data_IF_217684902432
#
_entry.id   IF_217684902432
#
_cell.length_a   1.000
_cell.length_b   1.000
_cell.length_c   1.000
_cell.angle_alpha   90.00
_cell.angle_beta   90.00
_cell.angle_gamma   90.00
#
_symmetry.space_group_name_H-M   'P 1'
#
loop_
_entity.id
_entity.type
_entity.pdbx_description
1 polymer ?
#
# COMPACT_ATOMS: atom_id res chain seq x y z
N UNK A 1 11.49 68.11 44.55
CA UNK A 1 11.91 66.94 44.04
C UNK A 1 10.77 66.09 43.65
N UNK A 2 10.55 65.80 42.89
CA UNK A 2 9.26 64.43 42.89
C UNK A 2 10.76 63.49 42.89
N UNK A 3 9.81 61.77 43.82
CA UNK A 3 10.37 60.91 43.89
C UNK A 3 10.29 60.42 42.44
N UNK A 4 11.70 59.27 41.63
CA UNK A 4 11.39 58.60 40.85
C UNK A 4 10.56 57.18 41.07
N UNK A 5 9.53 57.20 40.39
CA UNK A 5 8.91 56.30 40.00
C UNK A 5 9.86 55.13 38.98
N UNK A 6 10.29 54.39 39.42
CA UNK A 6 10.79 52.99 38.57
C UNK A 6 9.60 52.11 38.30
N UNK A 7 9.42 52.26 37.37
CA UNK A 7 8.18 51.32 36.58
C UNK A 7 9.16 50.43 36.55
N UNK A 8 9.30 49.29 37.07
CA UNK A 8 9.90 48.36 37.00
C UNK A 8 8.96 47.07 35.94
N UNK A 9 9.19 47.11 34.34
CA UNK A 9 8.56 46.16 34.00
C UNK A 9 8.51 45.16 34.02
N UNK A 10 7.54 44.18 34.87
CA UNK A 10 7.93 42.58 35.14
C UNK A 10 8.35 41.73 33.66
N UNK A 11 9.52 41.17 33.95
CA UNK A 11 9.84 40.26 33.39
C UNK A 11 9.40 38.90 33.01
N UNK A 12 9.03 38.97 31.58
CA UNK A 12 8.06 38.16 31.18
C UNK A 12 8.57 36.44 31.17
N UNK A 13 9.69 36.22 31.48
CA UNK A 13 10.35 35.01 31.41
C UNK A 13 9.94 33.97 31.76
N UNK A 14 8.77 33.76 32.46
CA UNK A 14 8.21 32.72 33.31
C UNK A 14 6.88 32.45 32.13
N UNK A 15 6.42 33.57 30.90
CA UNK A 15 5.11 33.32 30.59
C UNK A 15 5.57 32.47 29.40
N UNK A 16 4.45 31.19 29.26
CA UNK A 16 4.73 31.05 27.53
C UNK A 16 4.65 32.09 26.40
N UNK A 17 5.36 31.86 25.95
CA UNK A 17 5.83 33.00 25.12
C UNK A 17 4.66 32.89 23.67
N UNK A 18 4.57 31.74 23.66
CA UNK A 18 3.69 31.18 22.98
C UNK A 18 2.21 30.17 23.36
N UNK A 19 1.37 30.48 23.29
CA UNK A 19 -0.21 29.78 23.78
C UNK A 19 -0.80 29.22 22.80
N UNK A 20 -0.71 27.89 22.61
CA UNK A 20 -1.74 27.06 20.50
C UNK A 20 -2.79 26.31 21.57
N UNK A 21 -3.67 27.01 21.15
CA UNK A 21 -5.02 25.77 21.42
C UNK A 21 -5.52 25.48 20.17
N UNK A 22 -4.97 23.44 20.78
CA UNK A 22 -5.76 23.00 19.65
C UNK A 22 -7.16 22.77 19.99
N UNK A 23 -8.08 22.46 19.52
CA UNK A 23 -9.30 22.14 19.27
C UNK A 23 -9.35 21.33 18.17
N UNK A 24 -10.33 19.98 18.59
CA UNK A 24 -10.19 18.35 17.61
C UNK A 24 -8.66 17.78 17.38
N UNK A 25 -7.70 18.08 17.75
CA UNK A 25 -6.86 17.20 17.87
C UNK A 25 -6.42 16.12 18.43
N UNK A 26 -7.70 15.31 19.23
CA UNK A 26 -7.91 14.59 19.81
C UNK A 26 -7.40 12.86 19.79
N UNK A 27 -7.76 12.87 18.58
CA UNK A 27 -7.05 11.68 18.21
C UNK A 27 -5.50 11.54 17.79
N UNK A 28 -5.18 12.90 17.26
CA UNK A 28 -3.74 12.88 16.71
C UNK A 28 -3.21 13.12 17.52
N UNK A 29 -3.33 13.44 18.76
CA UNK A 29 -2.81 13.58 20.41
C UNK A 29 -2.61 12.07 20.56
N UNK A 30 -3.86 10.83 20.13
CA UNK A 30 -3.86 9.95 20.85
C UNK A 30 -2.96 9.22 19.92
N UNK A 31 -2.62 9.22 18.76
CA UNK A 31 -1.78 8.61 18.10
C UNK A 31 -0.01 8.95 18.04
N UNK A 32 -0.14 10.33 18.36
CA UNK A 32 1.02 10.30 18.61
C UNK A 32 1.52 9.76 19.85
N UNK A 33 1.05 9.51 21.25
CA UNK A 33 1.10 9.10 22.48
C UNK A 33 1.26 7.66 22.02
N UNK A 34 0.45 6.84 21.22
CA UNK A 34 0.83 5.50 20.82
C UNK A 34 1.91 5.45 20.27
N UNK A 35 2.37 6.26 19.02
CA UNK A 35 3.59 5.87 18.32
C UNK A 35 4.62 6.22 19.39
N UNK A 36 4.93 7.16 20.16
CA UNK A 36 6.11 7.17 21.63
C UNK A 36 5.47 6.23 22.03
N UNK A 37 4.62 5.42 23.01
CA UNK A 37 4.58 4.39 23.55
C UNK A 37 5.27 3.18 23.10
N UNK A 38 5.15 2.94 21.38
CA UNK A 38 5.70 1.84 20.51
C UNK A 38 7.25 2.36 19.92
N UNK A 39 7.82 3.09 21.01
CA UNK A 39 9.27 3.32 20.57
C UNK A 39 9.65 3.99 19.05
N UNK A 40 8.45 4.70 18.18
CA UNK A 40 8.35 4.66 16.43
C UNK A 40 8.61 6.10 16.62
N UNK A 41 7.79 7.02 17.72
CA UNK A 41 8.29 8.40 17.67
C UNK A 41 9.52 8.99 18.61
N UNK A 42 9.68 9.76 17.52
CA UNK A 42 11.33 10.44 19.36
C UNK A 42 10.65 12.37 19.39
N UNK A 43 11.29 12.38 20.42
CA UNK A 43 11.25 13.73 20.42
C UNK A 43 12.21 14.33 20.10
N UNK A 44 12.76 14.53 18.98
CA UNK A 44 14.07 15.15 18.29
C UNK A 44 12.73 15.69 17.18
N UNK A 45 11.87 14.93 16.75
CA UNK A 45 10.51 15.50 15.92
C UNK A 45 9.86 15.98 16.48
N UNK A 46 9.48 16.19 17.70
CA UNK A 46 8.51 17.40 18.13
C UNK A 46 8.85 18.08 18.16
N UNK A 47 10.55 18.47 18.61
CA UNK A 47 11.37 19.64 18.51
C UNK A 47 11.17 20.48 16.97
N UNK A 48 11.40 19.83 15.72
CA UNK A 48 11.86 20.38 14.86
C UNK A 48 10.44 20.32 14.25
N UNK A 49 9.33 19.77 14.51
CA UNK A 49 7.73 20.51 14.18
C UNK A 49 7.47 21.32 14.87
N UNK A 50 7.86 22.10 15.43
CA UNK A 50 7.81 23.31 16.16
C UNK A 50 6.55 22.53 17.19
N UNK A 51 6.78 22.09 18.00
CA UNK A 51 5.52 21.62 18.47
C UNK A 51 3.77 21.42 17.78
N UNK A 52 3.92 20.75 16.93
CA UNK A 52 2.57 20.90 16.36
C UNK A 52 2.46 19.36 16.07
N UNK A 53 1.08 18.84 16.60
CA UNK A 53 1.18 17.39 16.20
C UNK A 53 0.66 17.30 15.06
N UNK A 54 -0.13 17.53 13.97
CA UNK A 54 0.06 16.78 12.82
C UNK A 54 1.52 17.27 12.09
N UNK A 55 2.22 17.89 12.17
CA UNK A 55 3.29 18.00 11.59
C UNK A 55 4.56 16.97 12.44
N UNK A 56 4.09 16.69 14.17
CA UNK A 56 4.83 16.21 14.54
C UNK A 56 4.73 14.26 14.06
N UNK A 57 3.63 13.85 13.44
CA UNK A 57 2.61 12.85 13.52
C UNK A 57 3.46 12.50 11.62
N UNK A 58 3.00 13.55 10.89
CA UNK A 58 3.99 13.64 9.72
C UNK A 58 5.33 13.24 9.31
N UNK A 59 6.74 13.99 10.09
CA UNK A 59 7.83 13.82 10.62
C UNK A 59 8.03 12.53 11.23
N UNK A 60 7.36 12.21 12.07
CA UNK A 60 7.70 10.64 12.51
C UNK A 60 7.65 9.44 11.49
N UNK A 61 6.38 9.38 10.79
CA UNK A 61 5.96 8.59 9.68
C UNK A 61 6.98 8.47 8.50
N UNK A 62 6.86 9.96 8.58
CA UNK A 62 8.29 9.88 6.97
C UNK A 62 9.84 9.60 7.52
N UNK A 63 9.92 9.90 8.98
CA UNK A 63 11.48 9.00 8.61
C UNK A 63 11.35 7.45 9.13
N UNK A 64 10.34 7.20 9.96
CA UNK A 64 10.42 5.64 10.14
C UNK A 64 10.22 4.77 8.59
N UNK A 65 9.46 5.05 7.93
CA UNK A 65 8.97 4.62 6.52
C UNK A 65 11.11 4.78 5.98
N UNK A 66 11.06 5.81 6.02
CA UNK A 66 12.49 5.95 5.39
C UNK A 66 13.95 5.05 6.13
N UNK A 67 13.55 4.55 7.33
CA UNK A 67 14.41 3.80 7.97
C UNK A 67 13.85 2.38 7.67
N UNK A 68 12.64 2.24 7.11
CA UNK A 68 11.91 0.78 7.63
C UNK A 68 11.62 0.63 5.70
N UNK A 69 12.82 1.12 4.90
CA UNK A 69 12.83 0.55 3.54
C UNK A 69 11.98 1.33 2.65
N UNK A 70 10.83 2.44 2.74
CA UNK A 70 10.69 3.27 2.01
C UNK A 70 11.72 3.86 0.93
N UNK A 71 12.83 4.56 0.78
CA UNK A 71 13.60 4.53 -0.33
C UNK A 71 14.05 3.48 -1.31
N UNK A 72 13.55 2.23 -1.09
CA UNK A 72 13.29 0.63 -1.86
C UNK A 72 11.92 0.96 -2.51
N UNK A 73 11.28 1.07 -1.82
CA UNK A 73 9.83 1.36 -2.46
C UNK A 73 9.45 2.92 -3.31
N UNK A 74 9.63 3.53 -2.55
CA UNK A 74 9.74 5.10 -3.92
C UNK A 74 10.87 4.84 -4.89
N UNK A 75 11.72 4.05 -5.09
CA UNK A 75 12.37 3.73 -6.06
C UNK A 75 11.33 2.66 -7.33
N UNK A 76 10.29 2.01 -7.01
CA UNK A 76 9.98 1.13 -7.20
C UNK A 76 8.03 1.44 -7.70
N UNK A 77 7.81 1.66 -6.71
CA UNK A 77 6.04 2.22 -6.72
C UNK A 77 5.93 3.60 -6.52
N UNK A 78 4.92 4.45 -6.76
CA UNK A 78 4.21 5.55 -7.02
C UNK A 78 3.58 5.64 -6.01
N UNK A 79 4.08 5.58 -4.43
CA UNK A 79 2.21 5.33 -3.45
C UNK A 79 2.58 6.85 -2.92
N UNK A 80 1.42 7.11 -2.57
CA UNK A 80 1.21 7.95 -1.54
C UNK A 80 0.51 7.81 -0.35
N UNK A 81 0.86 8.09 0.94
CA UNK A 81 0.82 7.84 2.52
C UNK A 81 0.21 9.06 2.96
N UNK A 82 -1.39 9.11 3.29
CA UNK A 82 -2.08 9.84 4.00
C UNK A 82 -2.42 10.15 5.15
N UNK A 83 -2.18 10.81 6.32
CA UNK A 83 -3.44 10.65 7.36
C UNK A 83 -4.29 11.50 7.57
N UNK A 84 -5.24 11.07 7.47
CA UNK A 84 -6.66 11.82 7.28
C UNK A 84 -7.95 11.71 8.34
N UNK A 85 -8.26 12.14 8.88
CA UNK A 85 -9.87 11.94 9.47
C UNK A 85 -11.32 12.06 8.47
N UNK A 86 -11.06 11.88 7.14
CA UNK A 86 -11.88 11.51 6.00
C UNK A 86 -11.28 10.46 5.56
N UNK A 87 -12.01 8.86 4.78
CA UNK A 87 -11.94 8.04 4.01
C UNK A 87 -11.11 8.76 2.84
N UNK A 88 -12.08 9.69 2.16
CA UNK A 88 -12.08 10.24 1.17
C UNK A 88 -11.74 11.44 0.60
N UNK A 89 -10.92 12.26 0.20
CA UNK A 89 -10.76 13.41 -0.17
C UNK A 89 -11.39 14.72 -0.79
N UNK A 90 -12.51 14.21 -1.75
CA UNK A 90 -13.57 14.56 -2.21
C UNK A 90 -14.64 14.67 -1.30
N UNK A 91 -15.01 13.80 -0.14
CA UNK A 91 -16.13 13.62 0.61
C UNK A 91 -16.00 15.08 1.71
N UNK A 92 -17.12 15.52 2.22
CA UNK A 92 -17.03 16.51 3.14
C UNK A 92 -17.62 15.92 4.76
N UNK A 93 -17.95 13.95 4.69
CA UNK A 93 -18.27 13.46 5.92
C UNK A 93 -16.97 12.89 6.71
N UNK A 94 -16.65 13.71 7.59
CA UNK A 94 -15.69 13.19 8.70
C UNK A 94 -15.75 11.40 8.74
N UNK A 95 -15.08 10.29 9.43
CA UNK A 95 -15.18 9.33 9.45
C UNK A 95 -15.32 9.50 11.21
N UNK A 96 -16.43 8.48 11.79
CA UNK A 96 -17.02 8.35 13.34
C UNK A 96 -15.65 8.82 14.14
N UNK A 97 -16.51 9.72 15.42
CA UNK A 97 -15.40 10.47 16.25
C UNK A 97 -14.25 9.58 16.59
N UNK A 98 -13.52 9.66 17.21
CA UNK A 98 -12.29 8.55 17.52
C UNK A 98 -11.54 8.11 16.28
N UNK A 99 -11.84 8.08 15.12
CA UNK A 99 -11.34 7.62 13.70
C UNK A 99 -10.55 8.60 12.96
N UNK A 100 -9.02 7.73 12.50
CA UNK A 100 -8.13 8.23 11.65
C UNK A 100 -7.65 7.27 10.82
N UNK A 101 -7.88 7.85 9.50
CA UNK A 101 -7.50 6.73 8.62
C UNK A 101 -6.03 6.84 8.16
N UNK A 102 -5.22 6.10 8.11
CA UNK A 102 -3.77 5.45 7.57
C UNK A 102 -4.22 5.38 5.99
N UNK A 103 -4.13 6.14 4.79
CA UNK A 103 -4.80 5.83 3.32
C UNK A 103 -2.96 5.62 3.12
N UNK A 104 -3.04 4.45 2.02
CA UNK A 104 -2.08 4.11 1.14
C UNK A 104 -2.57 4.14 -0.45
N UNK A 105 -2.17 5.21 -1.44
CA UNK A 105 -2.73 5.46 -2.77
C UNK A 105 -1.87 5.47 -3.62
N UNK A 106 -1.77 4.11 -4.40
CA UNK A 106 -0.96 4.80 -5.38
C UNK A 106 -1.17 5.55 -7.04
N UNK A 107 -0.53 7.08 -6.90
CA UNK A 107 -0.53 7.87 -8.32
C UNK A 107 -0.19 6.88 -9.08
N UNK A 108 0.13 5.68 -9.53
CA UNK A 108 0.74 5.12 -10.38
C UNK A 108 0.82 3.38 -10.71
N UNK A 109 0.76 2.98 -11.49
CA UNK A 109 0.87 1.61 -11.03
C UNK A 109 2.48 1.10 -11.84
N UNK A 110 3.39 0.57 -10.90
CA UNK A 110 4.45 0.00 -11.62
C UNK A 110 3.95 -1.07 -12.81
N UNK A 111 5.11 -2.23 -13.11
CA UNK A 111 4.53 -2.84 -13.72
C UNK A 111 5.78 -4.26 -14.00
N UNK A 112 5.78 -5.08 -13.94
CA UNK A 112 6.62 -6.49 -13.78
C UNK A 112 6.40 -7.53 -14.61
N UNK A 113 7.23 -7.55 -15.57
CA UNK A 113 7.49 -8.46 -16.63
C UNK A 113 7.77 -9.69 -16.17
N UNK A 114 6.34 -10.87 -15.80
CA UNK A 114 6.68 -11.79 -15.17
C UNK A 114 7.21 -13.51 -15.88
N UNK A 115 7.35 -13.30 -17.37
CA UNK A 115 7.66 -14.39 -18.19
C UNK A 115 8.85 -14.53 -18.34
N UNK A 116 10.47 -13.86 -17.79
CA UNK A 116 11.38 -14.48 -17.40
C UNK A 116 11.63 -15.69 -16.17
N UNK A 117 11.32 -14.61 -15.46
CA UNK A 117 10.77 -15.59 -14.01
C UNK A 117 9.98 -16.74 -14.20
N UNK A 118 8.81 -16.77 -14.57
CA UNK A 118 8.03 -18.07 -14.83
C UNK A 118 9.02 -18.71 -15.59
N UNK A 119 9.60 -18.82 -16.39
CA UNK A 119 10.47 -19.42 -17.68
C UNK A 119 11.43 -20.05 -16.69
N UNK A 120 12.15 -18.99 -15.78
CA UNK A 120 13.20 -19.80 -14.76
C UNK A 120 12.68 -20.80 -13.72
N UNK A 121 11.48 -20.21 -13.78
CA UNK A 121 11.17 -21.25 -12.25
C UNK A 121 10.63 -22.69 -12.57
N UNK A 122 9.96 -22.98 -14.14
CA UNK A 122 9.66 -23.83 -14.55
C UNK A 122 11.08 -24.89 -15.15
N UNK A 123 12.43 -24.91 -15.16
CA UNK A 123 13.09 -25.03 -14.87
C UNK A 123 13.45 -26.20 -14.00
N UNK A 124 13.20 -25.58 -12.69
CA UNK A 124 12.86 -26.32 -11.68
C UNK A 124 12.30 -27.18 -11.27
N UNK A 125 10.87 -26.79 -11.58
CA UNK A 125 9.66 -27.49 -11.16
C UNK A 125 8.48 -27.35 -11.88
N UNK A 126 7.88 -28.06 -12.70
CA UNK A 126 6.49 -27.54 -13.46
C UNK A 126 5.66 -26.87 -13.13
N UNK A 127 5.47 -26.67 -11.37
CA UNK A 127 4.06 -26.38 -11.07
C UNK A 127 4.77 -24.93 -9.97
N UNK A 128 5.99 -24.88 -10.32
CA UNK A 128 7.02 -24.04 -9.51
C UNK A 128 6.05 -22.60 -9.87
N UNK A 129 5.97 -21.93 -11.57
CA UNK A 129 5.57 -20.55 -12.02
C UNK A 129 4.44 -20.35 -11.17
N UNK A 130 3.53 -21.36 -11.47
CA UNK A 130 1.80 -21.27 -10.96
C UNK A 130 2.16 -20.74 -9.25
N UNK A 131 2.97 -21.96 -8.62
CA UNK A 131 3.21 -21.61 -7.04
C UNK A 131 3.36 -20.10 -6.95
N UNK A 132 4.37 -19.81 -7.53
CA UNK A 132 4.96 -18.75 -7.17
C UNK A 132 4.36 -17.32 -7.55
N UNK A 133 3.33 -17.44 -8.86
CA UNK A 133 2.44 -16.17 -8.85
C UNK A 133 1.22 -16.24 -7.86
N UNK A 134 0.73 -17.06 -7.38
CA UNK A 134 -0.90 -16.99 -6.80
C UNK A 134 -0.06 -16.63 -5.33
N UNK A 135 1.03 -17.16 -5.42
CA UNK A 135 1.65 -16.92 -3.65
C UNK A 135 2.13 -15.33 -3.83
N UNK A 136 2.39 -14.88 -4.93
CA UNK A 136 2.76 -13.41 -4.80
C UNK A 136 1.81 -12.52 -5.34
N UNK A 137 0.48 -12.52 -5.96
CA UNK A 137 -0.43 -12.10 -6.07
C UNK A 137 -1.26 -11.78 -4.75
N UNK A 138 -1.24 -13.29 -3.58
CA UNK A 138 -2.10 -13.23 -2.95
C UNK A 138 -1.48 -13.06 -1.86
N UNK A 139 -0.23 -12.42 -1.51
CA UNK A 139 0.85 -12.20 -0.39
C UNK A 139 0.78 -10.39 -0.60
N UNK A 140 0.71 -9.68 -1.92
CA UNK A 140 0.66 -8.13 -2.49
C UNK A 140 -1.22 -7.56 -1.92
N UNK A 141 -1.86 -8.15 -2.37
CA UNK A 141 -3.47 -8.30 -2.99
C UNK A 141 -3.96 -8.29 -1.24
N UNK A 142 -2.87 -8.85 -0.28
CA UNK A 142 -3.95 -8.38 1.06
C UNK A 142 -3.72 -6.78 1.67
N UNK A 143 -2.71 -6.07 1.29
CA UNK A 143 -2.07 -4.89 1.56
C UNK A 143 -2.66 -3.84 0.17
N UNK A 144 -2.07 -4.12 -0.75
CA UNK A 144 -1.91 -3.33 -1.91
C UNK A 144 -2.53 -4.15 -3.14
N UNK A 145 -3.61 -3.33 -4.67
CA UNK A 145 -4.14 -3.37 -4.86
C UNK A 145 -2.59 -4.23 -6.21
N UNK A 146 -3.25 -5.56 -6.77
CA UNK A 146 -2.15 -6.14 -7.77
C UNK A 146 -3.50 -6.56 -9.25
N UNK A 147 -3.09 -6.16 -10.45
CA UNK A 147 -3.61 -6.15 -11.59
C UNK A 147 -3.15 -7.47 -12.06
N UNK A 148 -3.74 -8.59 -12.16
CA UNK A 148 -3.28 -9.46 -12.36
C UNK A 148 -4.05 -10.42 -13.89
N UNK A 149 -4.06 -11.66 -14.08
CA UNK A 149 -4.69 -12.50 -15.39
C UNK A 149 -5.86 -12.51 -14.97
N UNK A 150 -6.29 -12.74 -13.96
CA UNK A 150 -7.71 -12.98 -13.38
C UNK A 150 -8.70 -11.57 -13.21
N UNK A 151 -8.02 -10.65 -13.01
CA UNK A 151 -8.30 -9.11 -13.41
C UNK A 151 -8.30 -8.75 -14.80
N UNK A 152 -7.88 -9.54 -15.77
CA UNK A 152 -7.81 -8.79 -17.17
C UNK A 152 -8.87 -9.87 -17.61
N UNK A 153 -9.18 -11.01 -17.24
CA UNK A 153 -10.06 -12.08 -17.76
C UNK A 153 -11.40 -11.37 -17.59
N UNK A 154 -12.14 -10.83 -16.01
CA UNK A 154 -12.93 -10.49 -15.34
C UNK A 154 -13.57 -8.86 -15.90
N UNK A 155 -12.49 -8.00 -16.59
CA UNK A 155 -12.00 -6.90 -17.56
C UNK A 155 -12.58 -7.31 -18.94
N UNK A 156 -12.24 -8.32 -19.36
CA UNK A 156 -12.44 -8.65 -20.94
C UNK A 156 -14.42 -9.05 -20.89
N UNK A 157 -14.25 -9.80 -19.94
CA UNK A 157 -16.14 -10.32 -19.59
C UNK A 157 -17.16 -9.16 -19.49
N UNK A 158 -16.58 -8.35 -18.39
CA UNK A 158 -17.42 -6.96 -18.40
C UNK A 158 -17.33 -6.41 -19.99
N UNK A 159 -16.00 -6.19 -20.39
CA UNK A 159 -15.95 -5.12 -21.80
C UNK A 159 -17.22 -6.00 -23.10
N UNK A 160 -17.46 -7.47 -22.63
CA UNK A 160 -18.34 -8.44 -23.94
C UNK A 160 -20.04 -8.10 -23.33
N UNK A 161 -19.90 -7.80 -21.89
CA UNK A 161 -21.10 -7.67 -21.75
C UNK A 161 -21.79 -5.91 -22.15
N UNK A 162 -21.08 -5.25 -22.51
CA UNK A 162 -21.43 -3.65 -22.33
C UNK A 162 -21.48 -4.32 -24.33
N UNK A 163 -20.55 -4.51 -25.23
CA UNK A 163 -20.49 -4.49 -26.71
C UNK A 163 -21.90 -5.23 -27.00
N UNK A 164 -22.23 -6.45 -26.53
CA UNK A 164 -23.52 -6.77 -26.80
C UNK A 164 -24.92 -5.98 -26.50
N UNK A 165 -25.07 -5.15 -25.84
CA UNK A 165 -26.03 -3.61 -25.92
C UNK A 165 -25.68 -2.63 -26.69
N UNK A 166 -24.75 -2.73 -27.79
CA UNK A 166 -23.89 -1.56 -28.87
C UNK A 166 -24.61 -1.44 -29.58
N UNK A 167 -24.88 -0.60 -30.67
CA UNK A 167 -25.61 -0.59 -31.93
C UNK A 167 -24.63 -1.55 -32.74
N UNK A 168 -23.10 -1.30 -32.66
CA UNK A 168 -22.58 -1.82 -33.26
C UNK A 168 -21.05 -2.95 -32.61
N UNK A 169 -21.40 -4.08 -32.18
CA UNK A 169 -20.52 -4.82 -31.38
C UNK A 169 -18.87 -5.21 -32.17
N UNK A 170 -19.37 -5.35 -33.17
CA UNK A 170 -18.26 -5.86 -33.96
C UNK A 170 -17.51 -4.78 -34.19
N UNK A 171 -17.17 -3.57 -33.66
CA UNK A 171 -16.05 -2.23 -33.85
C UNK A 171 -15.29 -2.49 -32.68
N UNK A 172 -15.71 -3.11 -31.53
CA UNK A 172 -14.88 -2.99 -30.53
C UNK A 172 -13.80 -4.20 -30.46
N UNK A 173 -12.44 -4.08 -30.29
CA UNK A 173 -11.21 -5.12 -30.52
C UNK A 173 -10.95 -5.61 -28.71
N UNK A 174 -11.65 -6.96 -28.50
CA UNK A 174 -11.29 -7.65 -27.09
C UNK A 174 -9.99 -8.41 -27.32
N UNK A 175 -8.97 -7.75 -26.36
CA UNK A 175 -7.84 -8.65 -26.41
C UNK A 175 -8.18 -9.97 -25.78
N UNK A 176 -7.37 -10.88 -26.59
CA UNK A 176 -7.25 -12.27 -26.33
C UNK A 176 -6.25 -12.85 -24.91
N UNK A 177 -6.92 -12.22 -23.83
CA UNK A 177 -6.32 -12.62 -22.32
C UNK A 177 -6.23 -14.29 -22.55
N UNK A 178 -6.64 -15.14 -22.90
CA UNK A 178 -6.76 -16.51 -22.78
C UNK A 178 -5.41 -16.91 -23.46
N UNK A 179 -5.34 -16.77 -24.51
CA UNK A 179 -3.83 -16.80 -25.70
C UNK A 179 -2.76 -16.30 -24.86
N UNK A 180 -2.79 -14.82 -24.68
CA UNK A 180 -1.44 -14.50 -23.81
C UNK A 180 -1.27 -14.65 -22.49
N UNK A 181 -1.97 -15.70 -21.59
CA UNK A 181 -1.83 -16.28 -20.52
C UNK A 181 -1.08 -17.52 -20.34
N UNK A 182 0.22 -17.12 -19.73
CA UNK A 182 1.48 -18.97 -19.86
C UNK A 182 0.67 -20.14 -19.17
N UNK A 183 0.98 -21.00 -20.12
CA UNK A 183 0.21 -22.67 -20.18
C UNK A 183 0.85 -22.87 -18.26
N UNK A 184 1.62 -22.58 -17.96
CA UNK A 184 2.39 -22.57 -16.76
C UNK A 184 1.88 -22.68 -15.74
N UNK A 185 1.05 -21.56 -15.85
CA UNK A 185 0.01 -21.27 -14.72
C UNK A 185 -1.41 -21.92 -14.47
N UNK A 186 -1.82 -22.62 -15.71
CA UNK A 186 -2.74 -23.14 -15.42
C UNK A 186 -2.46 -24.79 -14.44
N UNK A 187 -1.54 -24.39 -14.23
CA UNK A 187 -0.92 -25.62 -13.12
C UNK A 187 -1.38 -25.96 -12.15
N UNK A 188 -1.96 -26.84 -11.47
CA UNK A 188 -2.12 -26.54 -9.48
C UNK A 188 -1.54 -26.20 -8.82
N UNK A 189 -1.88 -24.58 -8.08
CA UNK A 189 0.00 -24.67 -7.24
C UNK A 189 0.01 -25.45 -6.32
N UNK A 190 1.44 -25.19 -5.76
CA UNK A 190 1.49 -25.92 -4.33
C UNK A 190 1.18 -25.72 -3.18
N UNK A 191 1.15 -26.04 -2.33
CA UNK A 191 0.31 -25.03 -0.71
C UNK A 191 2.06 -24.93 0.02
N UNK A 192 1.69 -24.16 0.86
CA UNK A 192 3.08 -23.13 1.41
C UNK A 192 3.98 -24.28 1.56
N UNK A 193 3.49 -25.46 2.39
CA UNK A 193 4.32 -26.10 2.98
C UNK A 193 5.17 -27.25 1.81
N UNK A 194 4.45 -27.42 0.86
CA UNK A 194 4.98 -28.47 -0.34
C UNK A 194 6.08 -26.97 -1.02
N UNK A 195 6.18 -26.17 -1.37
CA UNK A 195 7.01 -24.92 -1.42
C UNK A 195 7.90 -25.05 -0.24
N UNK A 196 7.99 -24.84 0.84
CA UNK A 196 9.20 -24.83 2.01
C UNK A 196 9.47 -26.12 1.46
N UNK A 197 9.13 -27.20 1.86
CA UNK A 197 9.90 -28.98 1.09
C UNK A 197 10.74 -28.65 -0.38
N UNK A 198 10.30 -28.37 -0.93
CA UNK A 198 10.61 -28.23 -2.33
C UNK A 198 11.95 -26.89 -2.37
N UNK A 199 11.76 -26.37 -1.86
CA UNK A 199 12.72 -24.98 -1.48
C UNK A 199 14.17 -25.53 -0.74
N UNK A 200 14.26 -26.57 -0.12
CA UNK A 200 15.21 -27.60 0.39
C UNK A 200 16.29 -28.25 -0.68
N UNK A 201 15.44 -28.18 -1.77
CA UNK A 201 16.53 -29.21 -2.81
C UNK A 201 16.47 -28.45 -3.72
N UNK A 202 16.37 -27.11 -4.02
CA UNK A 202 16.09 -26.04 -5.11
C UNK A 202 18.18 -26.36 -4.94
N UNK A 203 18.50 -25.95 -6.04
CA UNK A 203 20.45 -25.94 -6.08
C UNK A 203 20.44 -24.29 -6.93
N UNK A 204 19.61 -24.23 -7.76
CA UNK A 204 19.83 -22.73 -8.67
C UNK A 204 19.75 -21.70 -7.73
N UNK A 205 20.32 -20.66 -7.50
CA UNK A 205 20.64 -19.74 -6.28
C UNK A 205 19.74 -18.50 -6.94
N UNK A 206 19.40 -18.61 -7.59
CA UNK A 206 18.69 -17.22 -8.43
C UNK A 206 16.82 -17.87 -7.79
N UNK A 207 16.75 -18.97 -8.13
CA UNK A 207 15.37 -19.29 -8.17
C UNK A 207 15.58 -19.77 -6.67
N UNK A 208 16.47 -20.41 -5.60
CA UNK A 208 16.01 -20.11 -4.23
C UNK A 208 15.99 -18.64 -3.68
N UNK A 209 16.62 -17.75 -4.25
CA UNK A 209 16.79 -16.40 -4.18
C UNK A 209 15.28 -16.01 -4.02
N UNK A 210 14.67 -16.45 -4.79
CA UNK A 210 13.06 -15.95 -5.54
C UNK A 210 12.16 -16.55 -4.24
N UNK A 211 12.24 -17.80 -4.38
CA UNK A 211 11.20 -18.78 -3.40
C UNK A 211 11.42 -18.17 -2.07
N UNK A 212 12.83 -17.86 -1.53
CA UNK A 212 13.17 -17.74 -0.16
C UNK A 212 12.81 -16.14 0.11
N UNK A 213 12.72 -15.44 -1.16
CA UNK A 213 12.00 -13.89 -1.21
C UNK A 213 10.26 -13.67 -1.01
N UNK A 214 10.04 -14.84 -1.59
CA UNK A 214 8.43 -15.27 -2.14
C UNK A 214 8.43 -15.42 0.09
N UNK A 215 8.41 -16.90 0.46
CA UNK A 215 7.77 -17.44 1.38
C UNK A 215 8.66 -16.27 2.42
N UNK A 216 9.49 -15.08 2.40
CA UNK A 216 9.44 -14.20 3.33
C UNK A 216 8.10 -12.92 3.46
N UNK A 217 7.70 -12.73 1.95
CA UNK A 217 6.60 -11.82 2.04
C UNK A 217 5.60 -12.26 2.27
N UNK A 218 5.38 -13.89 2.16
CA UNK A 218 3.87 -14.71 2.81
C UNK A 218 4.09 -14.46 4.05
N UNK A 219 5.32 -14.50 4.99
CA UNK A 219 5.31 -14.30 6.24
C UNK A 219 4.93 -13.05 6.45
N UNK A 220 5.55 -11.99 5.77
CA UNK A 220 5.20 -10.59 6.30
C UNK A 220 3.37 -10.04 6.15
N UNK A 221 2.93 -10.60 4.73
CA UNK A 221 1.72 -10.07 4.70
C UNK A 221 0.48 -10.82 5.58
N UNK A 222 1.23 -11.88 5.98
CA UNK A 222 0.37 -12.39 7.16
C UNK A 222 0.49 -12.12 8.41
N UNK A 223 1.54 -11.05 8.81
CA UNK A 223 1.69 -10.80 10.71
C UNK A 223 0.51 -9.57 10.77
N UNK A 224 0.02 -9.07 9.82
CA UNK A 224 -1.47 -7.91 10.34
C UNK A 224 -2.57 -8.66 9.98
N UNK A 225 -3.73 -8.19 10.58
CA UNK A 225 -4.79 -8.34 10.13
C UNK A 225 -5.33 -6.76 9.19
N UNK A 226 -5.76 -7.52 8.11
CA UNK A 226 -6.18 -6.36 7.33
C UNK A 226 -7.36 -5.50 7.67
N UNK A 227 -7.67 -4.16 7.79
CA UNK A 227 -8.61 -3.20 7.98
C UNK A 227 -9.77 -4.10 7.41
N UNK A 228 -10.70 -3.97 8.31
CA UNK A 228 -12.27 -4.51 7.61
C UNK A 228 -12.75 -3.27 7.56
N UNK A 229 -13.62 -3.01 5.98
CA UNK A 229 -14.40 -1.88 5.73
C UNK A 229 -15.90 -2.15 6.34
N UNK A 230 -16.67 -1.29 6.78
CA UNK A 230 -17.78 -1.55 7.05
C UNK A 230 -18.73 -1.09 5.41
N UNK A 231 -20.20 -1.51 5.38
CA UNK A 231 -20.61 -1.39 4.15
C UNK A 231 -20.97 0.10 3.69
N UNK A 232 -20.92 1.09 4.82
CA UNK A 232 -21.11 2.41 4.30
C UNK A 232 -19.20 2.95 4.08
N UNK A 233 -18.38 2.63 4.29
CA UNK A 233 -16.78 2.84 3.96
C UNK A 233 -17.06 2.06 2.31
N UNK A 234 -17.28 0.55 1.88
CA UNK A 234 -17.47 0.38 1.01
C UNK A 234 -18.33 1.44 -0.14
N UNK A 235 -19.08 1.55 0.07
CA UNK A 235 -19.90 2.75 -0.64
C UNK A 235 -19.92 4.52 -1.13
N UNK A 236 -18.79 4.39 0.53
CA UNK A 236 -18.05 5.93 0.10
C UNK A 236 -16.82 5.43 -0.80
N UNK A 237 -16.47 4.34 -0.90
CA UNK A 237 -15.61 4.02 -2.36
C UNK A 237 -15.84 3.29 -3.60
N UNK A 238 -17.57 3.33 -3.56
CA UNK A 238 -17.78 2.56 -4.94
C UNK A 238 -17.41 3.92 -5.98
N UNK A 239 -17.66 5.16 -5.37
CA UNK A 239 -17.62 6.31 -6.60
C UNK A 239 -15.88 6.50 -7.09
N UNK A 240 -15.04 5.56 -6.02
CA UNK A 240 -13.86 5.99 -6.63
C UNK A 240 -13.98 4.89 -7.46
N UNK A 241 -13.97 4.75 -9.10
CA UNK A 241 -13.50 3.35 -10.03
C UNK A 241 -12.26 2.95 -9.16
N UNK A 242 -12.26 1.20 -9.85
CA UNK A 242 -11.73 0.10 -9.25
C UNK A 242 -10.05 1.12 -8.78
N UNK A 243 -9.84 1.17 -7.70
CA UNK A 243 -8.36 1.53 -6.73
C UNK A 243 -7.32 0.95 -8.08
N UNK A 244 -6.63 2.26 -8.33
CA UNK A 244 -5.80 1.96 -9.29
C UNK A 244 -4.36 1.02 -8.91
N UNK A 245 -4.73 -0.06 -9.60
CA UNK A 245 -3.18 -1.27 -8.72
C UNK A 245 -1.85 -0.13 -8.58
N UNK A 246 -1.68 -0.67 -7.99
CA UNK A 246 -0.20 0.11 -7.43
C UNK A 246 0.88 -1.14 -8.17
N UNK A 247 0.64 -2.30 -8.80
CA UNK A 247 1.22 -2.96 -9.64
C UNK A 247 0.57 -3.97 -10.31
N UNK A 248 1.21 -3.83 -11.97
CA UNK A 248 0.50 -4.40 -12.82
C UNK A 248 1.65 -5.59 -13.15
N UNK A 249 1.04 -7.30 -13.40
CA UNK A 249 1.85 -8.30 -13.59
C UNK A 249 1.67 -8.90 -14.71
N UNK A 250 1.65 -8.37 -16.09
CA UNK A 250 1.17 -8.81 -17.55
C UNK A 250 2.39 -10.00 -16.99
N UNK A 251 2.16 -10.69 -18.18
CA UNK A 251 3.30 -11.52 -19.47
C UNK A 251 3.29 -11.21 -21.13
N UNK A 252 4.63 -10.42 -21.25
CA UNK A 252 4.33 -9.81 -22.68
C UNK A 252 4.48 -11.22 -23.75
N UNK A 253 3.24 -12.09 -24.61
CA UNK A 253 3.66 -12.40 -25.93
C UNK A 253 3.89 -11.05 -27.19
N UNK A 254 4.86 -11.25 -27.38
CA UNK A 254 5.46 -10.09 -28.11
C UNK A 254 4.47 -9.39 -28.94
N UNK A 255 4.58 -8.21 -29.87
CA UNK A 255 4.48 -7.37 -30.46
C UNK A 255 4.71 -8.21 -31.93
N UNK A 256 4.14 -7.97 -33.13
CA UNK A 256 4.38 -7.31 -34.29
C UNK A 256 4.71 -5.80 -33.69
#
# INVERSE_FOLDING_TARGET
>A
MAPSCEVVLPTLERIPIEQRFSADDRELLTLAQILVKSDIASVEDWERSGRDAAKYLSLTLQRWIREHGGVAIDRRFDLDLTLSDRLVDYSDERGPEGTLYLIVDPDGAAFVLMKPVLELLETVHPRLPATFFRHLVGSLNRWVRVYDYDDAEERVDMLREWYEGEENPEQYEVPDIEGCTPKCLKEKPLTLRGLKELSQTIRDREVQALVRGLLQLCRVSSQAKRPEFTDDMGEQLMDSNPPLPCLLLPSPQGTP
#
